data_IF_942219497782
#
_entry.id   IF_942219497782
#
_cell.length_a   1.000
_cell.length_b   1.000
_cell.length_c   1.000
_cell.angle_alpha   90.00
_cell.angle_beta   90.00
_cell.angle_gamma   90.00
#
_symmetry.space_group_name_H-M   'P 1'
#
loop_
_entity.id
_entity.type
_entity.pdbx_description
1 polymer ?
#
# COMPACT_ATOMS: atom_id res chain seq x y z
N UNK A 1 12.49 3.24 -11.87
CA UNK A 1 12.32 3.22 -10.19
C UNK A 1 11.55 1.77 -9.78
N UNK A 2 12.10 1.28 -8.08
CA UNK A 2 11.16 -0.33 -8.27
C UNK A 2 9.73 0.54 -7.08
N UNK A 3 8.72 -0.48 -6.98
CA UNK A 3 7.67 -0.29 -6.05
C UNK A 3 7.29 -1.52 -5.52
N UNK A 4 7.48 -1.43 -4.07
CA UNK A 4 7.10 -2.57 -4.00
C UNK A 4 5.90 -2.54 -2.80
N UNK A 5 4.85 -3.50 -2.94
CA UNK A 5 3.31 -3.52 -2.50
C UNK A 5 2.99 -4.85 -1.07
N UNK A 6 3.52 -4.33 0.07
CA UNK A 6 3.17 -5.23 1.32
C UNK A 6 1.34 -5.22 1.57
N UNK A 7 1.00 -6.19 2.05
CA UNK A 7 -0.49 -5.98 2.23
C UNK A 7 -0.51 -7.20 3.37
N UNK A 8 -1.28 -7.48 4.63
CA UNK A 8 -2.08 -8.18 5.50
C UNK A 8 -2.67 -8.44 4.74
N UNK A 9 -2.86 -9.66 4.14
CA UNK A 9 -4.24 -10.10 3.01
C UNK A 9 -4.09 -11.49 2.46
N UNK A 10 -4.74 -12.66 2.90
CA UNK A 10 -4.80 -14.05 2.13
C UNK A 10 -5.15 -13.66 0.40
N UNK A 11 -3.96 -14.52 -0.33
CA UNK A 11 -4.31 -14.85 -1.54
C UNK A 11 -5.67 -15.25 -1.85
N UNK A 12 -6.30 -14.48 -2.95
CA UNK A 12 -7.87 -14.57 -3.27
C UNK A 12 -8.00 -14.33 -4.88
N UNK A 13 -8.76 -14.69 -5.49
CA UNK A 13 -9.26 -14.58 -7.11
C UNK A 13 -10.51 -13.82 -6.97
N UNK A 14 -10.70 -12.35 -7.09
CA UNK A 14 -11.68 -11.60 -6.93
C UNK A 14 -11.54 -10.77 -8.38
N UNK A 15 -12.79 -10.06 -8.81
CA UNK A 15 -12.92 -9.18 -9.91
C UNK A 15 -11.91 -7.95 -9.58
N UNK A 16 -12.05 -7.70 -8.12
CA UNK A 16 -11.14 -6.53 -8.27
C UNK A 16 -9.41 -6.66 -8.28
N UNK A 17 -9.03 -7.94 -8.60
CA UNK A 17 -7.71 -8.81 -8.72
C UNK A 17 -7.73 -8.45 -10.49
N UNK A 18 -8.49 -8.38 -11.12
CA UNK A 18 -8.76 -8.03 -12.37
C UNK A 18 -8.40 -6.66 -12.48
N UNK A 19 -9.47 -5.99 -12.16
CA UNK A 19 -9.06 -4.29 -12.27
C UNK A 19 -7.21 -4.14 -11.83
N UNK A 20 -6.41 -4.46 -10.44
CA UNK A 20 -5.57 -4.40 -10.44
C UNK A 20 -4.16 -4.99 -11.08
N UNK A 21 -4.97 -6.34 -12.26
CA UNK A 21 -3.94 -6.50 -13.10
C UNK A 21 -3.93 -5.55 -14.48
N UNK A 22 -5.18 -5.28 -13.96
CA UNK A 22 -4.95 -4.01 -15.21
C UNK A 22 -4.06 -2.90 -15.07
N UNK A 23 -4.20 -2.38 -14.33
CA UNK A 23 -3.10 -1.37 -13.72
C UNK A 23 -1.92 -2.01 -13.25
N UNK A 24 -1.44 -2.67 -12.93
CA UNK A 24 -0.10 -3.12 -13.10
C UNK A 24 0.74 -3.20 -14.26
N UNK A 25 0.13 -3.72 -15.17
CA UNK A 25 0.16 -4.02 -16.77
C UNK A 25 1.02 -2.39 -16.90
N UNK A 26 0.33 -1.66 -16.70
CA UNK A 26 0.28 -0.07 -17.19
C UNK A 26 1.64 0.87 -16.15
N UNK A 27 0.93 0.21 -15.08
CA UNK A 27 2.49 0.47 -14.03
C UNK A 27 3.77 0.22 -14.25
N UNK A 28 3.51 -1.25 -15.26
CA UNK A 28 5.20 -1.81 -15.64
C UNK A 28 5.73 -1.38 -16.69
N UNK A 29 5.62 -0.34 -17.15
CA UNK A 29 5.85 0.70 -18.42
C UNK A 29 6.85 1.79 -17.82
N UNK A 30 6.37 1.91 -16.87
CA UNK A 30 7.17 2.63 -16.24
C UNK A 30 8.11 2.57 -14.85
N UNK A 31 7.72 1.51 -13.78
CA UNK A 31 8.07 1.18 -12.98
C UNK A 31 8.56 -0.88 -12.57
N UNK A 32 9.51 -0.88 -11.51
CA UNK A 32 9.34 -2.29 -11.52
C UNK A 32 8.75 -2.67 -10.48
N UNK A 33 7.28 -3.02 -10.25
CA UNK A 33 6.37 -3.17 -9.19
C UNK A 33 6.83 -4.42 -8.52
N UNK A 34 5.85 -4.71 -7.60
CA UNK A 34 6.36 -6.16 -6.96
C UNK A 34 5.06 -5.92 -5.96
N UNK A 35 4.27 -7.43 -5.73
CA UNK A 35 3.09 -7.40 -4.68
C UNK A 35 3.95 -8.76 -3.78
N UNK A 36 3.36 -8.02 -2.63
CA UNK A 36 3.99 -9.50 -1.33
C UNK A 36 3.02 -9.26 -0.30
N UNK A 37 1.88 -10.32 -0.73
CA UNK A 37 0.61 -10.48 0.35
C UNK A 37 1.15 -11.74 1.37
N UNK A 38 1.30 -11.24 2.85
CA UNK A 38 1.86 -11.94 3.95
C UNK A 38 0.18 -12.44 4.67
N UNK A 39 0.46 -13.90 4.94
CA UNK A 39 -0.85 -14.42 5.88
C UNK A 39 -0.38 -15.46 6.66
N UNK A 40 0.10 -15.82 7.71
CA UNK A 40 0.58 -17.09 8.26
C UNK A 40 -0.05 -17.35 9.33
N UNK A 41 0.22 -18.45 9.48
CA UNK A 41 -0.32 -18.77 10.98
C UNK A 41 -0.44 -17.58 11.85
N UNK A 42 0.83 -17.45 12.24
CA UNK A 42 0.61 -16.20 13.43
C UNK A 42 -0.19 -15.28 13.36
N UNK A 43 -0.36 -14.49 12.24
CA UNK A 43 -1.18 -13.23 11.97
C UNK A 43 -2.37 -14.02 12.18
N UNK A 44 -2.87 -14.91 11.42
CA UNK A 44 -4.17 -15.64 11.40
C UNK A 44 -5.16 -16.10 12.49
N UNK A 45 -4.28 -16.74 13.62
CA UNK A 45 -4.57 -16.77 15.25
C UNK A 45 -4.67 -15.37 16.27
N UNK A 46 -3.51 -14.32 16.06
CA UNK A 46 -3.81 -13.17 16.52
C UNK A 46 -4.51 -12.52 16.20
N UNK A 47 -5.14 -12.21 14.68
CA UNK A 47 -6.46 -11.79 14.61
C UNK A 47 -8.29 -12.23 14.94
N UNK A 48 -7.77 -13.28 15.23
CA UNK A 48 -9.40 -13.82 16.22
C UNK A 48 -8.82 -13.79 17.89
N UNK A 49 -8.00 -13.11 18.56
CA UNK A 49 -7.76 -13.05 19.44
C UNK A 49 -7.86 -11.74 20.06
N UNK A 50 -7.24 -10.69 19.72
CA UNK A 50 -7.32 -9.33 20.44
C UNK A 50 -6.31 -8.36 18.81
N UNK A 51 -7.47 -7.39 19.16
CA UNK A 51 -6.84 -6.30 18.06
C UNK A 51 -5.13 -5.73 18.59
N UNK A 52 -4.80 -5.81 19.73
CA UNK A 52 -3.67 -5.34 20.02
C UNK A 52 -2.45 -6.31 19.81
N UNK A 53 -2.77 -7.43 20.05
CA UNK A 53 -2.11 -8.77 19.35
C UNK A 53 -2.21 -8.86 17.62
N UNK A 54 -3.24 -8.46 17.24
CA UNK A 54 -3.39 -8.61 15.77
C UNK A 54 -2.55 -7.63 15.13
N UNK A 55 -2.80 -6.41 15.46
CA UNK A 55 -1.82 -5.59 14.84
C UNK A 55 -0.11 -5.09 15.17
N UNK A 56 0.22 -5.92 16.52
CA UNK A 56 1.79 -6.13 16.49
C UNK A 56 2.32 -7.60 15.87
N UNK A 57 1.56 -8.15 15.34
CA UNK A 57 1.88 -9.51 14.52
C UNK A 57 2.14 -8.93 13.01
N UNK A 58 1.14 -8.31 12.85
CA UNK A 58 1.30 -7.56 11.75
C UNK A 58 2.83 -6.72 11.29
N UNK A 59 2.91 -5.56 12.46
CA UNK A 59 4.19 -5.01 12.31
C UNK A 59 5.23 -5.74 12.51
N UNK A 60 5.64 -6.66 13.11
CA UNK A 60 6.57 -8.31 13.03
C UNK A 60 6.59 -8.27 11.53
N UNK A 61 5.73 -8.87 11.04
CA UNK A 61 5.66 -9.27 9.51
C UNK A 61 6.10 -8.13 8.60
N UNK A 62 6.07 -7.35 8.76
CA UNK A 62 6.42 -6.15 7.60
C UNK A 62 7.80 -5.35 8.17
N UNK A 63 8.48 -5.87 9.18
CA UNK A 63 9.90 -5.06 9.72
C UNK A 63 10.50 -5.41 8.64
N UNK A 64 11.02 -6.40 8.51
CA UNK A 64 12.30 -7.03 7.70
C UNK A 64 12.12 -6.17 6.03
N UNK A 65 10.42 -5.33 5.67
CA UNK A 65 10.77 -5.07 5.08
C UNK A 65 10.52 -3.72 4.88
N UNK A 66 11.12 -2.70 5.69
CA UNK A 66 11.71 -1.39 5.60
C UNK A 66 13.08 -1.15 5.48
N UNK A 67 12.91 -0.95 4.23
CA UNK A 67 14.22 -0.59 3.18
C UNK A 67 14.08 0.68 2.37
N UNK A 68 14.59 1.26 2.10
CA UNK A 68 14.05 2.31 1.31
C UNK A 68 13.37 3.45 1.98
N UNK A 69 12.30 4.07 0.91
CA UNK A 69 11.14 4.64 1.48
C UNK A 69 9.99 4.53 1.72
N UNK A 70 9.54 4.51 3.30
CA UNK A 70 8.24 3.79 3.57
C UNK A 70 6.88 3.98 3.72
N UNK A 71 5.91 3.84 3.36
CA UNK A 71 4.01 4.39 3.31
C UNK A 71 3.86 3.84 4.28
N UNK A 72 2.83 4.20 4.62
CA UNK A 72 1.98 3.37 5.34
C UNK A 72 0.72 3.74 4.86
N UNK A 73 -0.34 3.18 4.32
CA UNK A 73 -1.99 3.50 4.01
C UNK A 73 -2.71 3.35 5.69
N UNK A 74 -3.26 5.09 5.89
CA UNK A 74 -3.76 4.85 7.20
C UNK A 74 -5.02 6.18 7.19
N UNK A 75 -6.26 5.72 7.73
CA UNK A 75 -7.02 6.36 7.06
C UNK A 75 -7.30 7.80 7.90
N UNK A 76 -6.35 7.81 9.16
CA UNK A 76 -5.92 9.07 10.01
C UNK A 76 -4.64 9.72 8.90
N UNK A 77 -3.65 9.17 8.31
CA UNK A 77 -3.02 9.70 7.59
C UNK A 77 -2.97 10.74 6.78
N UNK A 78 -2.17 11.65 6.27
CA UNK A 78 -2.21 12.96 5.66
C UNK A 78 -2.69 12.56 3.79
N UNK A 79 -4.10 13.64 3.81
CA UNK A 79 -4.77 13.69 2.81
C UNK A 79 -3.83 14.61 1.53
N UNK A 80 -3.49 14.07 0.81
CA UNK A 80 -2.57 14.91 -0.41
C UNK A 80 -3.86 14.54 -1.84
N UNK A 81 -3.19 15.33 -2.71
CA UNK A 81 -3.89 14.94 -3.61
C UNK A 81 -2.71 14.10 -4.90
N UNK A 82 -3.69 14.09 -5.76
CA UNK A 82 -2.99 13.04 -6.96
C UNK A 82 -1.44 13.69 -7.47
N UNK A 83 -1.26 15.41 -7.51
CA UNK A 83 -0.31 15.78 -7.74
C UNK A 83 0.78 15.90 -7.20
N UNK A 84 0.25 16.17 -5.65
CA UNK A 84 1.25 15.64 -4.35
C UNK A 84 1.79 14.04 -4.04
N UNK A 85 1.02 13.05 -4.15
CA UNK A 85 0.78 11.70 -4.21
C UNK A 85 2.26 11.62 -5.99
N UNK A 86 1.77 12.12 -6.86
CA UNK A 86 3.27 12.23 -8.13
C UNK A 86 4.50 12.45 -7.52
N UNK A 87 4.72 13.31 -6.98
CA UNK A 87 6.06 13.93 -6.22
C UNK A 87 6.62 12.84 -5.58
N UNK A 88 5.94 11.94 -5.19
CA UNK A 88 6.42 10.68 -4.20
C UNK A 88 7.35 9.96 -5.44
N UNK A 89 7.08 9.78 -6.52
CA UNK A 89 8.01 9.00 -6.88
C UNK A 89 8.88 9.81 -8.09
N UNK A 90 9.30 11.51 -7.49
CA UNK A 90 10.06 11.85 -8.07
C UNK A 90 11.78 11.43 -7.46
N UNK A 91 11.76 11.50 -5.66
CA UNK A 91 12.82 11.48 -4.97
C UNK A 91 13.66 9.89 -4.62
N UNK A 92 12.78 8.98 -4.81
CA UNK A 92 12.80 7.56 -4.34
C UNK A 92 13.20 6.26 -5.17
N UNK A 93 14.49 5.74 -5.53
CA UNK A 93 14.63 4.79 -6.24
C UNK A 93 14.18 3.34 -6.11
N UNK A 94 13.85 3.60 -4.77
CA UNK A 94 12.84 1.92 -4.02
C UNK A 94 11.85 2.87 -2.75
N UNK A 95 10.59 2.30 -3.66
CA UNK A 95 9.52 2.86 -2.77
C UNK A 95 8.73 1.54 -1.90
N UNK A 96 8.03 1.51 -0.94
CA UNK A 96 7.22 0.53 -0.46
C UNK A 96 6.19 1.23 0.30
N UNK A 97 5.27 0.42 -0.28
CA UNK A 97 3.71 1.34 0.07
C UNK A 97 3.40 -0.63 1.12
N UNK A 98 2.68 -0.22 2.32
CA UNK A 98 2.01 -1.00 3.33
C UNK A 98 0.91 -0.79 3.22
N UNK A 99 -0.43 -2.34 3.35
CA UNK A 99 -1.56 -2.20 3.66
C UNK A 99 -1.72 -3.20 4.62
N UNK A 100 -2.43 -2.53 5.97
CA UNK A 100 -2.64 -2.94 6.98
C UNK A 100 -3.43 -4.24 7.20
N UNK A 101 -3.62 -5.23 8.08
CA UNK A 101 -5.06 -6.00 8.14
C UNK A 101 -6.23 -5.49 8.00
N UNK A 102 -7.47 -6.38 9.06
CA UNK A 102 -8.65 -6.06 9.29
C UNK A 102 -8.50 -4.88 10.33
N UNK A 103 -7.06 -4.65 11.30
CA UNK A 103 -7.27 -3.99 12.18
C UNK A 103 -6.11 -2.91 11.97
N UNK A 104 -5.45 -2.83 11.07
CA UNK A 104 -4.85 -1.75 10.60
C UNK A 104 -3.17 -1.91 10.93
N UNK A 105 -2.95 -0.80 11.35
CA UNK A 105 -1.27 -0.78 12.00
C UNK A 105 -1.58 -0.23 13.58
N UNK A 106 -0.23 -0.73 14.32
CA UNK A 106 -0.22 -0.24 15.77
C UNK A 106 0.12 1.04 15.49
N UNK A 107 0.43 2.49 16.36
CA UNK A 107 1.30 3.57 16.35
C UNK A 107 2.31 3.51 16.09
N UNK A 108 2.94 2.59 16.87
CA UNK A 108 4.48 2.34 16.98
C UNK A 108 5.19 1.68 15.23
N UNK A 109 3.96 1.11 14.86
CA UNK A 109 4.43 1.03 13.25
C UNK A 109 4.23 2.48 12.80
N UNK A 110 3.54 3.16 12.61
CA UNK A 110 3.36 4.05 11.84
C UNK A 110 4.27 5.26 12.15
N UNK A 111 4.59 5.24 12.86
CA UNK A 111 5.73 6.20 13.72
C UNK A 111 7.22 5.75 12.79
N UNK A 112 7.54 4.75 12.22
CA UNK A 112 8.71 4.32 11.48
C UNK A 112 8.79 4.96 10.32
N UNK A 113 7.32 4.73 9.61
CA UNK A 113 7.12 4.98 8.42
C UNK A 113 7.86 6.71 8.02
N UNK A 114 8.38 7.09 6.38
CA UNK A 114 8.57 8.13 6.06
C UNK A 114 7.21 8.93 5.64
N UNK A 115 6.36 8.29 4.85
CA UNK A 115 5.00 9.02 5.47
C UNK A 115 3.66 7.88 5.50
N UNK A 116 2.63 8.51 6.41
CA UNK A 116 1.48 7.90 6.46
C UNK A 116 0.25 8.40 5.86
N UNK A 117 -0.40 8.12 4.64
CA UNK A 117 -1.27 8.72 3.82
C UNK A 117 -2.97 8.00 3.90
N UNK A 118 -3.48 9.30 3.46
CA UNK A 118 -5.06 8.39 3.61
C UNK A 118 -5.14 8.40 2.31
N UNK A 119 -5.91 7.31 2.05
CA UNK A 119 -6.70 7.40 0.61
C UNK A 119 -8.12 7.98 0.71
N UNK A 120 -8.65 8.64 1.97
CA UNK A 120 -9.67 9.48 1.84
C UNK A 120 -10.11 9.00 3.34
N UNK A 121 -11.48 9.89 3.88
CA UNK A 121 -12.08 9.75 5.64
C UNK A 121 -12.33 8.31 5.53
N UNK A 122 -13.24 7.53 4.93
CA UNK A 122 -13.71 6.34 4.76
C UNK A 122 -12.78 5.13 5.01
N UNK A 123 -13.32 4.20 5.86
CA UNK A 123 -12.61 2.75 6.49
C UNK A 123 -12.97 2.21 5.06
N UNK A 124 -11.79 2.16 4.19
CA UNK A 124 -11.47 0.96 3.22
C UNK A 124 -11.62 -0.01 3.12
N UNK A 125 -12.17 -1.16 3.02
CA UNK A 125 -11.70 -2.13 3.20
C UNK A 125 -10.07 -2.63 2.46
N UNK A 126 -8.93 -3.45 2.78
CA UNK A 126 -7.71 -3.54 2.52
C UNK A 126 -7.33 -3.64 0.93
N UNK A 127 -8.62 -4.48 0.26
CA UNK A 127 -8.64 -4.64 -1.20
C UNK A 127 -9.26 -3.67 -1.58
N UNK A 128 -9.87 -2.59 -1.12
CA UNK A 128 -10.33 -1.43 -1.89
C UNK A 128 -9.42 -1.01 -2.29
N UNK A 129 -8.75 -0.31 -0.69
CA UNK A 129 -7.41 0.47 -0.63
C UNK A 129 -6.21 -0.09 -1.43
N UNK A 130 -6.09 -0.98 -1.73
CA UNK A 130 -4.96 -1.78 -2.59
C UNK A 130 -5.37 -1.48 -3.88
N UNK A 131 -6.61 -1.94 -4.21
CA UNK A 131 -6.99 -1.22 -6.00
C UNK A 131 -6.83 0.33 -6.15
N UNK A 132 -7.58 1.31 -5.02
CA UNK A 132 -7.04 2.42 -4.81
C UNK A 132 -5.84 2.57 -5.29
N UNK A 133 -4.53 2.33 -4.53
CA UNK A 133 -3.46 2.14 -4.57
C UNK A 133 -2.91 2.56 -5.59
N UNK A 134 -2.89 1.40 -6.42
CA UNK A 134 -2.57 0.65 -7.64
C UNK A 134 -3.18 1.88 -8.98
N UNK A 135 -4.21 2.09 -9.01
CA UNK A 135 -4.86 3.03 -9.88
C UNK A 135 -3.94 4.74 -9.01
N UNK A 136 -4.29 5.10 -8.14
CA UNK A 136 -3.12 5.90 -7.88
C UNK A 136 -2.14 5.80 -8.34
N UNK A 137 -0.90 4.94 -8.26
CA UNK A 137 0.15 4.88 -8.37
C UNK A 137 0.31 4.89 -10.10
N UNK A 138 -0.68 4.34 -11.08
CA UNK A 138 -0.19 4.44 -12.00
C UNK A 138 -1.05 6.26 -12.46
N UNK A 139 -1.65 6.73 -11.81
CA UNK A 139 -2.03 8.10 -11.99
C UNK A 139 -0.96 8.75 -11.52
N UNK A 140 0.01 8.96 -10.48
CA UNK A 140 0.95 9.53 -10.12
C UNK A 140 2.09 9.48 -11.49
N UNK A 141 2.35 8.30 -11.54
CA UNK A 141 3.47 7.71 -12.65
C UNK A 141 3.08 8.44 -13.98
N UNK A 142 1.45 8.47 -14.30
CA UNK A 142 1.30 9.02 -15.57
C UNK A 142 1.61 10.60 -15.67
N UNK A 143 1.07 11.17 -14.66
CA UNK A 143 1.26 12.90 -14.30
C UNK A 143 2.82 13.01 -14.49
N UNK A 144 3.75 12.32 -13.32
CA UNK A 144 5.22 12.62 -13.76
C UNK A 144 5.88 12.39 -15.05
N UNK A 145 5.31 11.23 -16.09
CA UNK A 145 5.67 10.98 -17.16
C UNK A 145 4.75 12.17 -18.49
N UNK A 146 4.43 13.17 -17.74
CA UNK A 146 3.20 13.80 -19.22
C UNK A 146 2.53 13.42 -20.21
N UNK A 147 2.11 11.84 -18.92
CA UNK A 147 1.05 11.13 -20.03
C UNK A 147 -0.49 11.67 -19.90
N UNK A 148 -0.96 11.51 -20.98
CA UNK A 148 -2.46 12.30 -21.51
C UNK A 148 -3.47 11.62 -20.73
N UNK A 149 -3.14 10.31 -19.65
CA UNK A 149 -4.08 9.61 -18.57
C UNK A 149 -5.04 10.88 -17.34
N UNK A 150 -3.53 11.43 -17.59
CA UNK A 150 -4.35 12.34 -16.32
C UNK A 150 -5.27 13.63 -16.89
N UNK A 151 -6.54 13.86 -17.01
CA UNK A 151 -7.70 14.73 -18.19
C UNK A 151 -7.88 15.35 -16.72
#
# INVERSE_FOLDING_TARGET
MKINIYTIEKKSSSDLDKFIQKELKMIQKYAQIKEFSIFNKKISQAQNQDVIIAQSSYSKAFEPYLNGYNIALHPKGEEIDSFEFSKIFDINTALNFFIGGAYGFESSFLLKMDRVISLGRLTLSHKVAKAVLFEQIFRGLSIKNNHPYHK
#
